data_IF_972588785879
#
_entry.id   IF_972588785879
#
_cell.length_a   1.000
_cell.length_b   1.000
_cell.length_c   1.000
_cell.angle_alpha   90.00
_cell.angle_beta   90.00
_cell.angle_gamma   90.00
#
_symmetry.space_group_name_H-M   'P 1'
#
loop_
_entity.id
_entity.type
_entity.pdbx_description
1 polymer ?
#
# COMPACT_ATOMS: atom_id res chain seq x y z
N UNK A 1 20.54 -11.04 30.76
CA UNK A 1 19.21 -10.81 30.57
C UNK A 1 19.18 -9.64 30.12
N UNK A 2 18.84 -9.62 28.73
CA UNK A 2 18.47 -8.20 27.64
C UNK A 2 16.98 -7.58 28.94
N UNK A 3 17.06 -6.34 29.47
CA UNK A 3 15.63 -5.35 29.81
C UNK A 3 14.51 -5.41 29.24
N UNK A 4 13.76 -6.43 28.94
CA UNK A 4 12.29 -6.34 28.23
C UNK A 4 11.58 -5.21 28.90
N UNK A 5 11.92 -3.80 29.50
CA UNK A 5 10.99 -3.21 29.69
C UNK A 5 11.44 -1.61 28.96
N UNK A 6 11.44 -2.08 27.82
CA UNK A 6 10.77 -0.76 26.58
C UNK A 6 9.76 -1.03 26.12
N UNK A 7 8.47 -0.18 26.82
CA UNK A 7 6.96 -0.56 27.04
C UNK A 7 6.81 0.19 25.59
N UNK A 8 6.50 -1.02 24.51
CA UNK A 8 6.22 -1.06 23.19
C UNK A 8 4.31 -0.74 23.76
N UNK A 9 4.20 0.23 23.62
CA UNK A 9 2.19 0.41 23.92
C UNK A 9 1.59 -0.11 22.96
N UNK A 10 0.50 -0.87 23.02
CA UNK A 10 -0.30 -1.37 21.76
C UNK A 10 -0.32 -0.67 20.73
N UNK A 11 -0.63 0.78 20.99
CA UNK A 11 -0.63 1.66 19.90
C UNK A 11 0.43 1.86 19.00
N UNK A 12 1.62 1.60 19.66
CA UNK A 12 2.75 1.80 19.00
C UNK A 12 3.28 0.64 18.09
N UNK A 13 2.79 -0.45 18.53
CA UNK A 13 2.76 -1.61 17.98
C UNK A 13 2.06 -1.61 16.76
N UNK A 14 0.80 -1.47 17.15
CA UNK A 14 -0.48 -1.22 15.71
C UNK A 14 0.20 -0.24 14.63
N UNK A 15 0.98 0.89 15.07
CA UNK A 15 1.56 1.74 14.09
C UNK A 15 2.56 0.80 13.48
N UNK A 16 3.50 0.21 13.70
CA UNK A 16 4.77 -0.23 13.01
C UNK A 16 4.15 -0.93 12.26
N UNK A 17 3.28 -2.28 12.96
CA UNK A 17 2.70 -3.32 11.78
C UNK A 17 1.69 -2.44 10.81
N UNK A 18 1.20 -1.79 10.97
CA UNK A 18 0.41 -1.22 9.57
C UNK A 18 1.68 -0.60 8.70
N UNK A 19 2.68 0.02 9.27
CA UNK A 19 3.54 0.78 8.01
C UNK A 19 4.57 -0.05 7.64
N UNK A 20 4.61 -1.63 8.48
CA UNK A 20 5.49 -2.23 8.08
C UNK A 20 4.87 -3.70 6.66
N UNK A 21 3.86 -3.55 7.16
CA UNK A 21 2.79 -4.18 5.42
C UNK A 21 2.61 -3.16 4.79
N UNK A 22 3.19 -1.77 4.22
CA UNK A 22 3.17 -1.29 3.50
C UNK A 22 4.89 -1.04 3.44
N UNK A 23 5.22 -1.19 4.02
CA UNK A 23 6.88 -1.63 3.22
C UNK A 23 6.69 -3.28 2.67
N UNK A 24 6.59 -3.88 2.84
CA UNK A 24 6.40 -5.17 2.79
C UNK A 24 5.43 -5.43 1.01
N UNK A 25 4.86 -4.21 1.29
CA UNK A 25 3.89 -4.30 -0.06
C UNK A 25 4.95 -3.75 -0.98
N UNK A 26 5.49 -2.26 -0.95
CA UNK A 26 6.61 -1.90 -1.95
C UNK A 26 7.68 -2.86 -2.16
N UNK A 27 8.22 -3.82 -1.36
CA UNK A 27 9.63 -4.62 -1.92
C UNK A 27 8.96 -5.66 -3.09
N UNK A 28 6.95 -6.00 -2.64
CA UNK A 28 6.33 -6.77 -3.58
C UNK A 28 6.39 -6.17 -4.94
N UNK A 29 6.42 -5.03 -4.59
CA UNK A 29 5.33 -4.12 -6.02
C UNK A 29 6.72 -3.63 -6.68
N UNK A 30 8.11 -3.49 -6.06
CA UNK A 30 9.90 -3.07 -6.54
C UNK A 30 9.73 -4.41 -7.48
N UNK A 31 9.76 -5.74 -6.88
CA UNK A 31 10.29 -6.98 -7.64
C UNK A 31 9.23 -7.16 -8.93
N UNK A 32 7.80 -7.06 -8.97
CA UNK A 32 6.89 -7.16 -10.41
C UNK A 32 7.73 -6.04 -10.73
N UNK A 33 7.69 -5.01 -10.70
CA UNK A 33 7.83 -3.65 -11.90
C UNK A 33 9.67 -4.05 -12.38
N UNK A 34 10.58 -4.95 -11.55
CA UNK A 34 11.56 -4.72 -11.94
C UNK A 34 11.60 -5.44 -13.25
N UNK A 35 10.81 -6.46 -13.10
CA UNK A 35 10.79 -7.76 -13.97
C UNK A 35 9.66 -7.65 -15.74
N UNK A 36 8.62 -6.15 -15.38
CA UNK A 36 7.71 -5.99 -16.60
C UNK A 36 8.05 -5.02 -16.99
N UNK A 37 7.85 -4.89 -18.58
CA UNK A 37 8.06 -3.28 -19.35
C UNK A 37 7.06 -2.50 -19.13
N UNK A 38 6.92 -1.13 -19.63
CA UNK A 38 6.36 -0.35 -19.54
C UNK A 38 4.97 -0.82 -20.09
N UNK A 39 4.92 -1.57 -21.47
CA UNK A 39 3.82 -2.39 -21.57
C UNK A 39 2.75 -2.93 -20.72
N UNK A 40 3.76 -4.01 -20.26
CA UNK A 40 3.32 -5.07 -19.15
C UNK A 40 2.64 -4.33 -18.03
N UNK A 41 3.24 -3.57 -17.45
CA UNK A 41 2.71 -2.62 -16.77
C UNK A 41 1.07 -1.72 -16.66
N UNK A 42 0.76 -1.22 -17.75
CA UNK A 42 -0.22 -1.39 -18.19
C UNK A 42 -1.26 -2.56 -19.71
N UNK A 43 -0.91 -3.28 -19.01
CA UNK A 43 -1.66 -4.68 -19.94
C UNK A 43 -2.47 -5.26 -19.02
N UNK A 44 -4.34 -5.20 -19.71
CA UNK A 44 -5.07 -6.00 -18.68
C UNK A 44 -5.22 -7.58 -19.37
N UNK A 45 -5.88 -8.12 -18.50
CA UNK A 45 -6.78 -9.55 -19.45
C UNK A 45 -7.62 -9.36 -19.63
N UNK A 46 -8.23 -8.35 -19.93
CA UNK A 46 -9.70 -8.62 -20.70
C UNK A 46 -10.11 -6.76 -20.28
N UNK A 47 -10.79 -6.39 -21.11
CA UNK A 47 -11.01 -4.95 -21.45
C UNK A 47 -11.62 -3.82 -20.24
N UNK A 48 -12.60 -4.69 -19.26
CA UNK A 48 -13.38 -4.21 -18.04
C UNK A 48 -12.51 -4.94 -17.18
N UNK A 49 -10.74 -5.04 -16.96
CA UNK A 49 -9.82 -5.69 -15.70
C UNK A 49 -9.15 -4.08 -15.73
N UNK A 50 -8.64 -4.25 -14.51
CA UNK A 50 -7.69 -3.14 -14.23
C UNK A 50 -5.96 -4.01 -14.78
N UNK A 51 -5.32 -2.70 -15.30
CA UNK A 51 -4.32 -2.89 -15.39
C UNK A 51 -3.07 -2.93 -14.05
N UNK A 52 -1.70 -3.32 -14.02
CA UNK A 52 -1.12 -2.93 -12.57
C UNK A 52 -0.76 -1.52 -12.15
N UNK A 53 -0.88 -0.46 -13.69
CA UNK A 53 -1.05 1.06 -13.25
C UNK A 53 -2.00 1.29 -12.92
N UNK A 54 -3.29 1.04 -12.96
CA UNK A 54 -4.24 1.50 -12.75
C UNK A 54 -4.60 1.16 -11.16
N UNK A 55 -4.44 -0.34 -11.11
CA UNK A 55 -4.50 -0.86 -9.23
C UNK A 55 -3.04 0.00 -8.31
N UNK A 56 -2.03 0.43 -8.88
CA UNK A 56 -0.66 1.67 -8.84
C UNK A 56 -1.81 2.80 -8.32
N UNK A 57 -2.57 3.07 -9.33
CA UNK A 57 -2.93 4.58 -8.91
C UNK A 57 -4.07 4.88 -7.85
N UNK A 58 -5.06 3.28 -8.24
CA UNK A 58 -5.73 3.20 -6.88
C UNK A 58 -5.67 3.18 -5.58
N UNK A 59 -4.48 2.25 -5.55
CA UNK A 59 -3.98 2.32 -3.93
C UNK A 59 -4.05 3.27 -3.48
N UNK A 60 -2.46 4.03 -4.12
CA UNK A 60 -2.39 5.60 -3.80
C UNK A 60 -3.58 6.37 -3.70
N UNK A 61 -4.63 6.11 -4.28
CA UNK A 61 -5.93 7.46 -4.05
C UNK A 61 -6.30 6.94 -2.93
N UNK A 62 -6.61 5.44 -3.09
CA UNK A 62 -6.89 5.47 -1.29
C UNK A 62 -6.49 5.58 -0.34
N UNK A 63 -5.10 5.05 0.08
CA UNK A 63 -3.74 5.41 1.14
C UNK A 63 -3.87 7.02 1.22
N UNK A 64 -3.95 7.97 0.24
CA UNK A 64 -4.07 9.66 0.55
C UNK A 64 -5.56 9.88 1.24
N UNK A 65 -6.66 9.25 0.58
CA UNK A 65 -7.77 9.72 0.88
C UNK A 65 -8.20 9.07 2.51
N UNK A 66 -7.74 8.32 2.58
CA UNK A 66 -8.33 7.39 3.84
C UNK A 66 -7.28 7.34 4.89
N UNK A 67 -6.26 7.43 4.78
CA UNK A 67 -4.79 6.98 5.86
C UNK A 67 -4.16 9.11 5.73
N UNK A 68 -4.48 9.55 4.87
CA UNK A 68 -3.96 11.00 5.44
C UNK A 68 -4.92 12.00 5.33
N UNK A 69 -5.54 12.77 3.85
CA UNK A 69 -6.49 13.59 3.98
C UNK A 69 -7.99 13.16 4.87
N UNK A 70 -8.04 12.29 5.35
CA UNK A 70 -9.11 11.92 6.08
C UNK A 70 -8.88 11.63 7.41
N UNK A 71 -7.63 10.90 8.08
CA UNK A 71 -6.94 11.22 9.48
C UNK A 71 -6.69 12.82 9.42
N UNK A 72 -6.90 13.70 8.86
CA UNK A 72 -6.02 15.13 9.13
C UNK A 72 -7.37 15.69 8.68
N UNK A 73 -8.16 15.53 8.53
CA UNK A 73 -9.36 16.28 8.10
C UNK A 73 -9.14 17.20 7.25
N UNK A 74 -8.14 17.00 6.10
CA UNK A 74 -7.80 18.17 4.81
C UNK A 74 -8.56 17.53 3.82
N UNK A 75 -8.58 18.15 2.65
CA UNK A 75 -9.73 18.75 1.83
C UNK A 75 -9.24 17.42 0.60
N UNK A 76 -9.95 16.88 0.56
CA UNK A 76 -9.84 15.80 -0.47
C UNK A 76 -9.92 15.99 -2.23
N UNK A 77 -9.19 15.92 -2.49
CA UNK A 77 -9.06 15.96 -3.96
C UNK A 77 -8.79 14.82 -4.98
N UNK A 78 -9.27 13.79 -4.85
CA UNK A 78 -9.05 12.23 -5.26
C UNK A 78 -10.05 12.57 -6.38
N UNK A 79 -9.31 12.02 -7.75
CA UNK A 79 -10.69 11.66 -8.88
C UNK A 79 -10.47 10.31 -9.06
N UNK A 80 -11.38 9.40 -8.32
CA UNK A 80 -11.38 8.35 -8.42
C UNK A 80 -11.49 7.52 -9.68
N UNK A 81 -12.63 7.49 -10.45
CA UNK A 81 -12.55 7.69 -11.57
C UNK A 81 -11.10 7.81 -12.97
N UNK A 82 -10.61 8.68 -12.82
CA UNK A 82 -9.30 9.38 -13.63
C UNK A 82 -7.92 8.04 -13.04
N UNK A 83 -8.38 7.17 -12.39
CA UNK A 83 -7.06 6.73 -11.89
C UNK A 83 -7.52 5.43 -12.96
N UNK A 84 -8.47 4.64 -13.24
CA UNK A 84 -9.05 3.63 -13.97
C UNK A 84 -9.52 4.14 -15.21
N UNK A 85 -9.41 5.10 -16.04
CA UNK A 85 -9.18 5.96 -17.12
C UNK A 85 -7.77 6.04 -17.69
N UNK A 86 -7.06 6.00 -16.63
CA UNK A 86 -5.26 5.75 -17.07
C UNK A 86 -4.66 5.20 -17.79
N UNK A 87 -3.69 5.37 -18.43
CA UNK A 87 -3.08 4.84 -19.82
C UNK A 87 -1.30 4.64 -19.29
N UNK A 88 -1.04 4.17 -20.30
CA UNK A 88 0.74 3.97 -20.68
C UNK A 88 0.80 5.57 -20.87
N UNK A 89 0.32 6.39 -20.66
CA UNK A 89 0.68 8.35 -20.29
C UNK A 89 1.58 8.60 -19.65
N UNK A 90 1.50 6.96 -18.62
CA UNK A 90 1.61 7.56 -16.97
C UNK A 90 3.41 6.91 -16.86
N UNK A 91 4.18 7.11 -17.02
CA UNK A 91 5.58 5.63 -16.96
C UNK A 91 5.95 5.20 -15.85
N UNK A 92 6.24 4.23 -15.85
CA UNK A 92 6.78 2.70 -14.38
C UNK A 92 7.07 3.41 -13.62
N UNK A 93 8.71 4.56 -14.12
CA UNK A 93 8.99 5.14 -12.80
C UNK A 93 7.86 6.31 -12.17
N UNK A 94 7.16 7.33 -12.90
CA UNK A 94 5.94 8.30 -11.91
C UNK A 94 5.40 7.38 -11.52
N UNK A 95 4.84 5.91 -11.67
CA UNK A 95 3.87 5.14 -10.60
C UNK A 95 4.71 4.35 -9.30
N UNK A 96 6.12 4.53 -9.61
CA UNK A 96 6.80 4.01 -8.58
C UNK A 96 7.04 5.22 -6.90
N UNK A 97 7.06 6.28 -7.87
CA UNK A 97 7.51 7.32 -7.47
C UNK A 97 6.15 7.90 -6.55
N UNK A 98 5.29 7.69 -7.26
CA UNK A 98 3.88 8.32 -6.49
C UNK A 98 3.89 7.22 -5.18
N UNK A 99 3.83 5.89 -5.76
CA UNK A 99 3.82 5.11 -3.76
C UNK A 99 4.98 5.81 -3.30
N UNK A 100 6.22 5.36 -3.35
CA UNK A 100 7.20 6.29 -2.36
C UNK A 100 7.26 7.58 -1.53
N UNK A 101 6.31 8.39 -2.68
CA UNK A 101 6.09 9.82 -2.11
C UNK A 101 4.50 9.38 -0.95
N UNK A 102 3.43 8.99 -1.24
CA UNK A 102 2.11 8.13 -1.15
C UNK A 102 3.11 7.61 0.35
N UNK A 103 3.31 6.69 0.82
CA UNK A 103 4.00 5.67 1.84
C UNK A 103 4.23 6.76 2.62
N UNK A 104 5.84 7.67 1.74
CA UNK A 104 6.26 8.55 2.75
C UNK A 104 5.24 9.39 4.01
N UNK A 105 4.42 10.12 3.20
CA UNK A 105 3.24 11.04 3.69
C UNK A 105 2.52 10.57 4.82
N UNK A 106 1.81 8.92 4.47
CA UNK A 106 1.44 8.59 5.19
C UNK A 106 1.82 7.96 6.59
N UNK A 107 3.57 7.31 6.67
CA UNK A 107 4.41 7.40 7.45
C UNK A 107 4.42 8.66 8.42
N UNK A 108 4.52 9.57 7.87
CA UNK A 108 4.41 10.56 8.36
C UNK A 108 3.38 11.01 9.43
N UNK A 109 2.15 11.35 8.80
CA UNK A 109 0.96 10.87 9.66
C UNK A 109 0.64 10.38 10.46
N UNK A 110 1.31 8.95 10.25
CA UNK A 110 0.81 7.55 11.50
C UNK A 110 1.31 7.64 12.79
N UNK A 111 3.22 8.17 12.27
CA UNK A 111 3.80 8.49 13.52
C UNK A 111 3.77 9.77 14.71
N UNK A 112 2.79 10.66 13.97
CA UNK A 112 2.41 11.61 14.68
C UNK A 112 1.53 11.36 15.43
N UNK A 113 0.63 10.65 15.41
CA UNK A 113 -1.04 9.93 16.22
C UNK A 113 -0.33 9.40 17.47
N UNK A 114 -1.15 10.45 18.62
CA UNK A 114 -0.86 9.60 20.00
C UNK A 114 -1.89 8.55 20.08
N UNK A 115 -1.81 7.38 21.12
CA UNK A 115 -3.04 6.99 21.72
C UNK A 115 -4.10 7.15 21.36
N UNK A 116 -4.84 8.15 21.95
CA UNK A 116 -6.27 8.58 21.99
C UNK A 116 -6.48 9.69 20.62
N UNK A 117 -5.28 9.70 19.62
CA UNK A 117 -5.85 10.37 18.52
C UNK A 117 -6.04 9.48 18.07
N UNK A 118 -5.85 7.75 17.51
CA UNK A 118 -6.04 6.74 16.80
C UNK A 118 -7.26 6.62 17.19
N UNK A 119 -8.26 6.62 18.33
CA UNK A 119 -9.70 6.10 18.34
C UNK A 119 -10.41 7.34 18.77
N UNK A 120 -9.92 8.49 17.84
CA UNK A 120 -10.81 9.79 17.69
C UNK A 120 -11.59 9.39 16.24
N UNK A 121 -12.82 9.52 15.93
CA UNK A 121 -13.57 9.56 15.16
C UNK A 121 -13.33 10.56 13.94
N UNK A 122 -13.65 10.05 12.61
CA UNK A 122 -13.60 10.56 11.44
C UNK A 122 -14.82 10.24 10.42
N UNK A 123 -15.31 11.00 9.46
CA UNK A 123 -16.33 10.48 8.45
C UNK A 123 -14.94 10.76 7.49
N UNK A 124 -15.12 9.50 6.38
CA UNK A 124 -14.32 9.13 5.24
C UNK A 124 -15.32 9.01 4.00
N UNK A 125 -15.36 9.20 3.41
CA UNK A 125 -16.70 8.88 2.22
C UNK A 125 -17.96 8.45 2.72
N UNK A 126 -18.78 9.21 3.76
CA UNK A 126 -19.67 9.06 4.49
C UNK A 126 -19.73 8.02 5.36
N UNK A 127 -18.62 7.15 5.88
CA UNK A 127 -18.61 6.26 6.88
C UNK A 127 -17.84 6.94 8.34
N UNK A 128 -18.51 6.50 8.87
CA UNK A 128 -18.03 6.75 10.33
C UNK A 128 -17.28 5.73 10.71
N UNK A 129 -15.86 6.03 11.45
CA UNK A 129 -14.93 5.06 11.14
C UNK A 129 -13.64 5.58 12.66
N UNK A 130 -13.18 5.30 13.15
CA UNK A 130 -12.26 5.82 13.87
C UNK A 130 -10.58 5.85 13.32
N UNK A 131 -9.81 6.44 13.62
CA UNK A 131 -8.32 6.54 12.80
C UNK A 131 -7.82 5.18 12.74
N UNK A 132 -7.80 4.67 13.94
CA UNK A 132 -7.55 3.07 14.01
C UNK A 132 -7.99 2.56 12.60
N UNK A 133 -9.14 2.41 12.42
CA UNK A 133 -9.95 1.76 11.53
C UNK A 133 -9.71 2.22 9.85
N UNK A 134 -9.32 3.45 9.78
CA UNK A 134 -8.78 4.00 8.74
C UNK A 134 -7.89 3.70 8.26
N UNK A 135 -6.72 3.44 9.40
CA UNK A 135 -5.43 3.41 9.11
C UNK A 135 -5.41 1.42 8.75
N UNK A 136 -6.24 0.76 9.15
CA UNK A 136 -6.60 -0.46 9.30
C UNK A 136 -7.17 -1.34 8.05
N UNK A 137 -8.09 -0.10 7.27
CA UNK A 137 -8.49 -0.45 6.49
C UNK A 137 -7.31 -0.16 5.00
N UNK A 138 -7.12 1.40 4.87
CA UNK A 138 -6.02 1.82 3.72
C UNK A 138 -5.10 0.51 3.40
N UNK A 139 -4.40 0.17 4.38
CA UNK A 139 -3.25 -0.77 4.82
C UNK A 139 -3.23 -1.71 4.28
N UNK A 140 -4.59 -2.72 4.84
CA UNK A 140 -5.42 -3.62 4.38
C UNK A 140 -5.78 -4.03 2.59
N UNK A 141 -6.40 -2.54 2.04
CA UNK A 141 -6.67 -2.46 1.20
C UNK A 141 -5.56 -2.33 0.04
N UNK A 142 -4.63 -1.64 -0.08
CA UNK A 142 -3.00 -1.66 -0.39
C UNK A 142 -2.38 -2.92 0.14
N UNK A 143 -2.50 -3.83 0.92
CA UNK A 143 -1.61 -4.95 0.49
C UNK A 143 -2.43 -6.13 -0.03
N UNK A 144 -3.37 -6.17 -0.58
CA UNK A 144 -4.70 -6.64 -1.48
C UNK A 144 -4.86 -6.59 -3.11
N UNK A 145 -4.46 -5.02 -3.07
CA UNK A 145 -3.83 -4.61 -4.10
C UNK A 145 -2.47 -5.11 -4.92
N UNK A 146 -1.63 -5.23 -3.72
CA UNK A 146 -0.74 -5.66 -3.96
C UNK A 146 -0.48 -7.30 -4.50
N UNK A 147 -1.01 -7.83 -3.95
CA UNK A 147 -1.33 -9.58 -4.38
C UNK A 147 -2.08 -9.67 -5.89
N UNK A 148 -2.51 -8.62 -6.35
CA UNK A 148 -4.05 -9.09 -7.33
C UNK A 148 -2.58 -8.04 -8.47
N UNK A 149 -1.19 -7.35 -8.04
CA UNK A 149 -0.34 -7.04 -8.92
C UNK A 149 0.46 -8.13 -8.95
N UNK A 150 1.02 -8.91 -8.26
CA UNK A 150 1.66 -10.12 -7.83
C UNK A 150 1.14 -10.88 -9.01
N UNK A 151 -0.14 -11.31 -8.64
CA UNK A 151 -1.03 -12.48 -9.78
C UNK A 151 -1.00 -12.15 -11.04
N UNK A 152 -1.46 -10.48 -11.59
CA UNK A 152 -1.09 -10.08 -13.15
C UNK A 152 0.37 -10.58 -13.75
N UNK A 153 1.25 -9.96 -12.69
CA UNK A 153 3.51 -10.09 -13.27
C UNK A 153 2.97 -11.41 -13.61
N UNK A 154 2.74 -12.55 -12.25
CA UNK A 154 3.24 -14.00 -12.41
C UNK A 154 2.03 -14.28 -13.80
N UNK A 155 0.78 -13.59 -14.33
CA UNK A 155 -0.19 -14.27 -15.04
C UNK A 155 1.08 -13.57 -16.50
N UNK A 156 1.44 -13.18 -16.36
CA UNK A 156 2.27 -12.09 -17.74
C UNK A 156 3.71 -13.44 -17.98
N UNK A 157 4.17 -13.49 -16.83
CA UNK A 157 5.80 -14.21 -16.84
C UNK A 157 5.50 -15.72 -16.76
N UNK A 158 4.43 -15.92 -16.19
CA UNK A 158 4.12 -17.41 -15.90
C UNK A 158 5.78 -18.15 -15.37
N UNK A 159 6.42 -19.45 -16.10
CA UNK A 159 7.29 -19.96 -15.41
C UNK A 159 8.67 -18.51 -14.74
N UNK A 160 8.97 -17.46 -15.78
CA UNK A 160 9.87 -17.00 -15.31
C UNK A 160 10.04 -15.83 -14.36
N UNK A 161 8.59 -15.79 -13.41
CA UNK A 161 8.68 -15.20 -12.72
C UNK A 161 9.28 -14.90 -11.41
N UNK A 162 10.33 -13.98 -11.14
CA UNK A 162 11.17 -14.16 -10.06
C UNK A 162 10.33 -14.00 -8.68
N UNK A 163 10.61 -14.56 -7.64
CA UNK A 163 9.51 -13.91 -6.25
C UNK A 163 10.75 -13.19 -6.00
N UNK A 164 10.27 -12.55 -4.57
CA UNK A 164 10.90 -11.36 -4.44
C UNK A 164 11.57 -12.09 -3.32
N UNK A 165 11.28 -13.30 -2.52
CA UNK A 165 11.31 -14.08 -1.58
C UNK A 165 11.42 -15.65 -1.89
N UNK A 166 12.35 -16.23 -1.09
CA UNK A 166 12.06 -17.43 -1.16
C UNK A 166 12.57 -18.16 0.50
N UNK A 167 11.65 -19.19 1.37
CA UNK A 167 12.36 -19.46 2.44
C UNK A 167 13.32 -20.05 2.52
N UNK A 168 14.79 -20.01 3.09
CA UNK A 168 15.88 -20.45 3.46
C UNK A 168 15.84 -21.62 4.14
N UNK A 169 15.96 -22.56 3.82
CA UNK A 169 15.93 -24.28 5.19
C UNK A 169 16.95 -23.08 6.46
N UNK A 170 16.40 -23.09 7.46
CA UNK A 170 17.12 -22.78 7.85
C UNK A 170 16.12 -21.64 9.09
N UNK A 171 15.88 -20.75 8.48
CA UNK A 171 15.04 -19.24 9.28
C UNK A 171 13.93 -19.72 9.78
N UNK A 172 13.91 -19.04 11.23
CA UNK A 172 12.84 -19.70 12.13
C UNK A 172 11.84 -18.31 12.19
N UNK A 173 12.36 -17.20 11.85
CA UNK A 173 11.90 -15.80 11.99
C UNK A 173 11.28 -15.32 10.26
N UNK A 174 9.95 -15.14 10.34
CA UNK A 174 9.41 -14.36 9.73
C UNK A 174 9.73 -13.09 8.87
N UNK A 175 10.10 -13.04 7.39
CA UNK A 175 10.69 -11.59 6.99
C UNK A 175 9.76 -10.97 7.31
N UNK A 176 10.55 -9.97 7.53
CA UNK A 176 9.62 -9.04 8.56
C UNK A 176 10.55 -7.45 7.59
#
# INVERSE_FOLDING_TARGET
MPNLNSKHSVSEEFKNQALDLLNQSMIKINNCFDQLSEEQIWWSPVDSANSIGNLILHSCGNLRQWGITGIQKSQDTRQREAEFLADSRVSKTELLELCKVTIREFRHVVRSLSEAALLAERIIQNFRVTVLQAILHTTTHFAGHTHQIIMLTRRQLGKNYQFAWQPDEGQNELPI
#
